data_IF_932246378501
#
_entry.id   IF_932246378501
#
_cell.length_a   1.000
_cell.length_b   1.000
_cell.length_c   1.000
_cell.angle_alpha   90.00
_cell.angle_beta   90.00
_cell.angle_gamma   90.00
#
_symmetry.space_group_name_H-M   'P 1'
#
loop_
_entity.id
_entity.type
_entity.pdbx_description
1 polymer ?
#
# COMPACT_ATOMS: atom_id res chain seq x y z
N UNK A 1 4.38 0.09 -29.76
CA UNK A 1 5.16 0.73 -29.42
C UNK A 1 4.79 0.00 -27.99
N UNK A 2 6.22 -0.73 -27.37
CA UNK A 2 6.61 -1.36 -26.42
C UNK A 2 6.33 -0.21 -24.71
N UNK A 3 5.72 -0.73 -24.05
CA UNK A 3 5.76 0.04 -22.99
C UNK A 3 7.18 -0.21 -22.15
N UNK A 4 7.79 0.72 -22.19
CA UNK A 4 9.19 0.71 -21.10
C UNK A 4 8.70 0.03 -19.66
N UNK A 5 9.96 -0.47 -18.60
CA UNK A 5 9.57 -1.37 -17.60
C UNK A 5 9.68 -0.38 -16.18
N UNK A 6 9.08 1.03 -16.17
CA UNK A 6 9.46 2.01 -15.13
C UNK A 6 8.24 2.82 -14.63
N UNK A 7 7.09 2.17 -14.75
CA UNK A 7 5.58 2.17 -13.95
C UNK A 7 5.98 1.92 -12.77
N UNK A 8 6.79 2.07 -12.17
CA UNK A 8 6.71 2.17 -10.22
C UNK A 8 6.26 3.36 -10.16
N UNK A 9 5.10 3.02 -9.42
CA UNK A 9 4.05 4.63 -8.74
C UNK A 9 5.37 5.61 -8.20
N UNK A 10 5.72 6.48 -9.19
CA UNK A 10 6.74 8.25 -8.61
C UNK A 10 5.65 8.16 -7.56
N UNK A 11 6.38 8.51 -6.42
CA UNK A 11 5.81 9.58 -5.46
C UNK A 11 4.64 10.63 -6.25
N UNK A 12 3.50 10.93 -6.44
CA UNK A 12 2.92 11.71 -6.80
C UNK A 12 2.99 12.53 -5.76
N UNK A 13 2.47 13.99 -5.28
CA UNK A 13 2.76 14.81 -4.39
C UNK A 13 1.95 14.74 -3.26
N UNK A 14 0.84 13.70 -3.42
CA UNK A 14 -0.05 13.06 -2.58
C UNK A 14 0.11 11.94 -1.92
N UNK A 15 0.84 10.94 -2.33
CA UNK A 15 1.15 9.55 -2.11
C UNK A 15 0.05 8.83 -2.31
N UNK A 16 -0.83 8.92 -3.76
CA UNK A 16 -1.57 7.69 -3.82
C UNK A 16 -1.24 6.96 -5.12
N UNK A 17 -2.21 5.87 -4.57
CA UNK A 17 -1.92 5.26 -5.77
C UNK A 17 -3.99 4.96 -6.56
N UNK A 18 -3.29 3.85 -7.62
CA UNK A 18 -4.82 3.49 -8.48
C UNK A 18 -5.53 2.14 -7.95
N UNK A 19 -6.61 2.10 -8.17
CA UNK A 19 -7.71 1.33 -7.70
C UNK A 19 -7.24 0.46 -8.13
N UNK A 20 -6.53 -0.30 -9.40
CA UNK A 20 -6.27 -1.30 -9.85
C UNK A 20 -5.39 -1.70 -9.54
N UNK A 21 -3.77 -0.96 -9.23
CA UNK A 21 -2.93 -1.41 -8.67
C UNK A 21 -3.28 -1.84 -7.16
N UNK A 22 -3.88 -1.02 -6.00
CA UNK A 22 -4.64 -1.73 -5.18
C UNK A 22 -5.35 -3.06 -5.09
N UNK A 23 -6.28 -3.58 -5.83
CA UNK A 23 -6.87 -4.62 -6.45
C UNK A 23 -5.64 -5.80 -6.53
N UNK A 24 -4.72 -5.29 -7.51
CA UNK A 24 -3.68 -6.54 -7.87
C UNK A 24 -2.76 -6.82 -7.01
N UNK A 25 -2.72 -6.20 -5.74
CA UNK A 25 -1.83 -6.16 -4.65
C UNK A 25 -2.43 -6.95 -3.62
N UNK A 26 -3.15 -6.60 -3.16
CA UNK A 26 -4.28 -7.32 -2.41
C UNK A 26 -4.12 -8.88 -2.77
N UNK A 27 -4.92 -8.91 -4.22
CA UNK A 27 -4.92 -10.27 -4.62
C UNK A 27 -3.61 -11.03 -4.24
N UNK A 28 -2.67 -10.49 -4.94
CA UNK A 28 -1.19 -11.70 -4.87
C UNK A 28 -0.79 -11.67 -3.32
N UNK A 29 -1.27 -10.41 -2.35
CA UNK A 29 -0.66 -10.84 -0.90
C UNK A 29 -1.61 -12.28 -0.46
N UNK A 30 -3.38 -12.03 -0.90
CA UNK A 30 -4.02 -13.20 -0.38
C UNK A 30 -3.73 -14.55 -1.14
N UNK A 31 -2.89 -14.56 -2.29
CA UNK A 31 -2.27 -16.01 -3.25
C UNK A 31 -1.38 -16.18 -2.72
N UNK A 32 -0.32 -15.57 -2.09
CA UNK A 32 1.17 -15.70 -1.63
C UNK A 32 1.09 -16.02 -0.29
N UNK A 33 0.27 -16.10 0.75
CA UNK A 33 0.50 -15.46 2.27
C UNK A 33 0.75 -16.51 3.00
N UNK A 34 0.42 -17.67 2.01
CA UNK A 34 1.18 -19.23 2.89
C UNK A 34 3.04 -19.32 2.64
N UNK A 35 2.96 -18.72 1.66
CA UNK A 35 4.57 -18.82 1.21
C UNK A 35 5.29 -17.19 1.63
N UNK A 36 4.55 -16.51 1.34
CA UNK A 36 5.31 -15.08 1.77
C UNK A 36 5.64 -15.02 3.16
N UNK A 37 4.75 -15.16 4.11
CA UNK A 37 4.82 -15.00 5.38
C UNK A 37 5.69 -16.44 6.12
N UNK A 38 5.93 -16.96 5.66
CA UNK A 38 6.90 -18.28 6.00
C UNK A 38 8.36 -17.49 6.01
N UNK A 39 8.30 -16.55 5.28
CA UNK A 39 10.11 -15.94 5.68
C UNK A 39 9.87 -14.57 7.41
N UNK A 40 8.63 -14.46 7.28
CA UNK A 40 8.54 -13.09 8.30
C UNK A 40 9.65 -11.84 8.19
N UNK A 41 9.73 -11.67 7.24
CA UNK A 41 11.03 -10.54 7.01
C UNK A 41 10.65 -9.13 7.41
N UNK A 42 8.84 -8.92 6.72
CA UNK A 42 8.21 -7.68 7.31
C UNK A 42 7.90 -7.65 8.62
N UNK A 43 8.36 -6.68 9.64
CA UNK A 43 7.88 -7.20 10.93
C UNK A 43 6.78 -5.59 11.21
N UNK A 44 7.21 -4.59 10.44
CA UNK A 44 6.33 -3.64 10.69
C UNK A 44 6.09 -2.65 9.53
N UNK A 45 5.36 -1.82 9.22
CA UNK A 45 5.77 -0.61 7.65
C UNK A 45 6.01 0.62 8.94
N UNK A 46 6.68 1.40 8.35
CA UNK A 46 6.97 2.73 8.88
C UNK A 46 5.74 3.37 7.53
N UNK A 47 4.96 4.00 8.69
CA UNK A 47 3.81 4.75 7.50
C UNK A 47 4.22 6.76 7.79
N UNK A 48 3.98 7.17 6.64
CA UNK A 48 4.60 8.62 7.07
C UNK A 48 3.29 9.10 8.30
N UNK A 49 2.98 10.49 8.63
CA UNK A 49 2.10 10.90 9.07
C UNK A 49 1.34 11.63 8.74
N UNK A 50 1.92 12.04 7.21
CA UNK A 50 0.79 13.10 6.04
C UNK A 50 0.08 11.86 5.48
N UNK A 51 -0.42 10.49 5.50
CA UNK A 51 -1.05 9.89 4.84
C UNK A 51 -2.11 9.53 6.01
N UNK A 52 -1.56 9.44 7.16
CA UNK A 52 -2.51 9.47 8.04
C UNK A 52 -3.66 11.06 8.29
N UNK A 53 -2.69 12.08 8.48
CA UNK A 53 -3.48 13.40 7.66
C UNK A 53 -4.63 13.62 6.81
N UNK A 54 -4.27 13.12 5.72
CA UNK A 54 -4.68 13.32 4.21
C UNK A 54 -6.16 12.57 4.46
N UNK A 55 -5.85 11.37 5.05
CA UNK A 55 -7.18 10.69 5.23
C UNK A 55 -8.15 10.99 6.05
N UNK A 56 -7.58 11.81 7.36
CA UNK A 56 -8.60 12.81 8.70
C UNK A 56 -9.30 13.56 7.99
N UNK A 57 -8.71 14.66 6.66
CA UNK A 57 -8.73 15.12 5.89
C UNK A 57 -9.99 15.71 4.93
N UNK A 58 -10.06 14.09 4.50
CA UNK A 58 -11.34 13.59 3.56
C UNK A 58 -12.48 13.63 4.90
N UNK A 59 -12.33 13.15 5.91
CA UNK A 59 -13.48 13.32 6.79
C UNK A 59 -13.66 11.97 7.00
N UNK A 60 -12.82 10.92 6.89
CA UNK A 60 -13.25 9.69 7.45
C UNK A 60 -13.43 9.78 9.07
N UNK A 61 -14.33 8.86 9.23
CA UNK A 61 -14.69 8.33 10.36
C UNK A 61 -13.73 7.82 11.00
N UNK A 62 -12.93 6.77 10.23
CA UNK A 62 -11.97 5.52 10.29
C UNK A 62 -10.89 5.49 9.05
N UNK A 63 -9.93 4.77 10.01
CA UNK A 63 -8.92 3.91 8.31
C UNK A 63 -9.33 2.88 8.21
N UNK A 64 -8.98 2.48 7.01
CA UNK A 64 -8.65 0.85 6.85
C UNK A 64 -7.43 0.91 6.65
N UNK A 65 -6.66 -0.11 7.01
CA UNK A 65 -5.36 -0.67 6.18
C UNK A 65 -5.74 -1.86 5.36
N UNK A 66 -5.18 -2.21 4.62
CA UNK A 66 -5.12 -3.35 3.31
C UNK A 66 -3.65 -3.26 2.94
N UNK A 67 -3.12 -5.09 3.49
CA UNK A 67 -2.06 -5.48 3.16
C UNK A 67 -2.33 -6.01 0.99
N UNK A 68 -0.87 -5.67 1.13
CA UNK A 68 -0.46 -5.50 -0.45
C UNK A 68 1.11 -6.58 -0.81
N UNK A 69 1.15 -6.90 -1.88
CA UNK A 69 2.73 -7.46 -2.12
C UNK A 69 2.76 -6.77 -3.57
N UNK A 70 3.55 -5.54 -4.34
CA UNK A 70 4.24 -5.01 -4.99
C UNK A 70 5.17 -5.58 -5.44
N UNK A 71 5.06 -6.25 -6.69
CA UNK A 71 5.97 -6.95 -7.94
C UNK A 71 6.85 -6.23 -8.55
N UNK A 72 8.32 -6.04 -8.42
CA UNK A 72 9.10 -5.24 -9.10
C UNK A 72 10.28 -6.71 -10.22
N UNK A 73 10.51 -5.89 -11.07
CA UNK A 73 11.52 -6.60 -11.94
C UNK A 73 12.58 -5.72 -11.82
N UNK A 74 13.55 -6.20 -11.12
CA UNK A 74 15.34 -5.83 -10.80
C UNK A 74 16.13 -6.66 -11.75
N UNK A 75 17.00 -6.33 -12.42
CA UNK A 75 17.84 -6.77 -12.78
C UNK A 75 17.22 -8.53 -13.26
N UNK A 76 16.22 -8.27 -14.13
CA UNK A 76 15.42 -9.35 -14.69
C UNK A 76 14.66 -10.59 -13.77
N UNK A 77 15.52 -10.58 -12.24
CA UNK A 77 14.40 -11.07 -11.38
C UNK A 77 13.29 -10.69 -10.97
N UNK A 78 12.18 -11.28 -9.98
CA UNK A 78 10.87 -11.22 -9.28
C UNK A 78 11.79 -10.36 -8.26
N UNK A 79 11.19 -9.16 -7.75
CA UNK A 79 11.61 -8.83 -6.63
C UNK A 79 10.12 -8.81 -5.91
N UNK A 80 9.63 -9.30 -4.49
CA UNK A 80 8.37 -8.53 -4.16
C UNK A 80 8.41 -7.84 -2.89
N UNK A 81 7.64 -6.89 -2.91
CA UNK A 81 7.94 -5.79 -1.65
C UNK A 81 6.50 -5.90 -1.06
N UNK A 82 6.20 -6.07 0.41
CA UNK A 82 5.02 -5.53 0.99
C UNK A 82 4.58 -4.31 1.16
N UNK A 83 3.56 -4.28 1.01
CA UNK A 83 2.65 -2.18 1.45
C UNK A 83 1.78 -2.65 1.88
N UNK A 84 1.17 -1.97 2.94
CA UNK A 84 -0.10 -1.44 3.75
C UNK A 84 -0.64 0.15 3.04
N UNK A 85 -1.42 -0.23 2.48
CA UNK A 85 -2.35 0.41 1.73
C UNK A 85 -3.67 1.12 3.14
N UNK A 86 -3.62 2.56 3.16
CA UNK A 86 -4.47 3.09 3.96
C UNK A 86 -5.78 3.83 3.09
N UNK A 87 -6.80 3.90 3.14
CA UNK A 87 -8.45 4.00 2.74
C UNK A 87 -8.89 4.68 4.02
N UNK A 88 -9.34 5.79 3.64
CA UNK A 88 -10.76 6.64 5.13
C UNK A 88 -12.09 5.80 4.42
N UNK A 89 -12.92 5.41 5.67
CA UNK A 89 -13.66 5.18 6.11
C UNK A 89 -14.86 5.74 6.84
N UNK A 90 -15.99 5.90 5.86
CA UNK A 90 -17.21 7.06 6.11
C UNK A 90 -17.43 6.37 7.48
N UNK A 91 -18.71 7.08 8.01
CA UNK A 91 -19.52 7.07 9.26
C UNK A 91 -20.55 5.92 9.58
N UNK A 92 -20.77 5.27 8.04
CA UNK A 92 -21.37 3.77 7.81
C UNK A 92 -20.93 2.15 7.56
N UNK A 93 -19.07 2.46 7.87
CA UNK A 93 -18.54 1.64 7.68
C UNK A 93 -17.99 1.39 6.37
N UNK A 94 -18.68 2.17 5.41
CA UNK A 94 -18.10 2.06 4.18
C UNK A 94 -16.51 2.75 3.82
N UNK A 95 -15.87 2.20 2.90
CA UNK A 95 -14.48 2.53 2.25
C UNK A 95 -14.81 3.74 1.60
N UNK A 96 -14.08 5.18 1.30
CA UNK A 96 -14.12 6.22 0.78
C UNK A 96 -14.33 6.12 -0.44
N UNK A 97 -13.69 5.07 -0.97
CA UNK A 97 -12.98 4.87 -2.56
C UNK A 97 -14.75 4.66 -3.19
N UNK A 98 -14.52 5.59 -4.62
CA UNK A 98 -15.59 5.20 -5.68
C UNK A 98 -14.62 5.04 -6.73
N UNK A 99 -15.62 4.40 -7.69
CA UNK A 99 -15.16 3.64 -9.48
C UNK A 99 -16.28 3.69 -10.25
N UNK A 100 -16.22 3.88 -10.98
CA UNK A 100 -17.47 3.87 -12.14
C UNK A 100 -16.92 2.38 -12.84
N UNK A 101 -15.58 2.53 -13.13
CA UNK A 101 -14.96 1.41 -14.00
C UNK A 101 -14.54 0.67 -13.09
N UNK A 102 -14.31 0.77 -11.58
CA UNK A 102 -13.58 -0.57 -11.34
C UNK A 102 -12.15 -0.58 -11.55
N UNK A 103 -11.53 0.18 -12.32
CA UNK A 103 -10.19 0.44 -12.37
C UNK A 103 -9.60 1.96 -11.82
N UNK A 104 -10.33 2.92 -12.38
CA UNK A 104 -9.61 3.98 -11.84
C UNK A 104 -10.86 4.85 -10.97
N UNK A 105 -10.18 5.74 -9.72
CA UNK A 105 -10.71 6.10 -8.58
C UNK A 105 -11.90 7.21 -9.31
N UNK A 106 -12.99 7.69 -8.97
CA UNK A 106 -13.74 9.21 -9.43
C UNK A 106 -13.28 10.04 -8.87
N UNK A 107 -13.55 11.24 -9.48
CA UNK A 107 -12.98 12.35 -9.02
C UNK A 107 -13.48 12.78 -7.87
N UNK A 108 -14.77 12.46 -7.22
CA UNK A 108 -15.14 12.75 -6.30
C UNK A 108 -14.94 11.51 -5.14
N UNK A 109 -14.24 10.69 -5.76
CA UNK A 109 -13.90 9.47 -4.86
C UNK A 109 -13.08 10.15 -3.70
N UNK A 110 -12.66 9.58 -2.50
CA UNK A 110 -11.46 9.44 -1.59
C UNK A 110 -10.58 8.81 -2.06
N UNK A 111 -9.34 9.01 -1.93
CA UNK A 111 -7.56 8.49 -2.30
C UNK A 111 -7.69 7.28 -1.59
N UNK A 112 -6.61 6.46 -1.92
CA UNK A 112 -5.82 5.14 -1.75
C UNK A 112 -4.18 5.40 -1.30
N UNK A 113 -4.03 5.73 -0.05
CA UNK A 113 -2.77 6.26 -0.01
C UNK A 113 -2.23 4.99 0.41
N UNK A 114 -0.71 5.22 -0.09
CA UNK A 114 0.39 3.90 -0.30
C UNK A 114 1.79 4.60 -0.11
N UNK A 115 2.52 4.95 1.14
CA UNK A 115 3.78 5.18 0.78
C UNK A 115 4.73 4.33 2.35
N UNK A 116 3.64 3.52 2.80
CA UNK A 116 4.19 2.47 3.68
C UNK A 116 5.42 1.52 2.95
N UNK A 117 6.47 1.72 4.11
CA UNK A 117 7.26 1.32 3.85
C UNK A 117 8.21 0.06 4.72
N UNK A 118 8.16 -1.02 4.60
CA UNK A 118 8.18 -2.75 5.02
C UNK A 118 9.79 -2.81 5.53
N UNK A 119 9.53 -3.05 6.94
CA UNK A 119 10.64 -3.08 8.12
C UNK A 119 11.24 -4.28 7.64
N UNK A 120 12.29 -4.27 8.40
CA UNK A 120 13.31 -3.65 9.05
C UNK A 120 14.23 -2.54 7.96
N UNK A 121 14.46 -2.72 6.70
CA UNK A 121 15.18 -1.69 6.07
C UNK A 121 14.55 -0.10 6.32
N UNK A 122 13.88 0.16 6.72
CA UNK A 122 13.15 1.68 6.42
C UNK A 122 12.79 2.08 8.03
N UNK A 123 13.08 1.20 9.37
CA UNK A 123 12.90 1.44 10.45
C UNK A 123 13.34 1.57 11.41
N UNK A 124 13.15 2.26 12.63
CA UNK A 124 14.70 2.16 13.55
C UNK A 124 14.98 0.99 13.59
N UNK A 125 16.30 0.07 13.72
CA UNK A 125 17.21 -1.43 14.10
C UNK A 125 16.84 -1.45 15.35
N UNK A 126 17.45 0.18 16.17
CA UNK A 126 17.43 -0.22 17.37
C UNK A 126 16.25 -1.00 18.58
N UNK A 127 14.56 -0.84 17.86
CA UNK A 127 13.51 -1.24 18.30
C UNK A 127 13.57 -2.92 18.54
N UNK A 128 12.92 -3.34 19.68
CA UNK A 128 13.11 -3.96 20.41
C UNK A 128 11.64 -5.00 19.29
N UNK A 129 10.85 -4.20 18.94
CA UNK A 129 9.79 -4.61 17.89
C UNK A 129 10.44 -5.10 16.24
N UNK A 130 11.81 -4.06 16.16
CA UNK A 130 12.15 -4.53 14.61
C UNK A 130 14.00 -5.24 14.82
N UNK A 131 14.19 -4.95 15.28
CA UNK A 131 15.82 -5.79 15.95
C UNK A 131 15.41 -7.21 15.76
N UNK A 132 16.73 -8.16 14.91
CA UNK A 132 16.36 -9.60 15.00
C UNK A 132 17.00 -10.01 17.20
N UNK A 133 16.12 -9.95 17.81
CA UNK A 133 16.40 -10.26 19.14
C UNK A 133 17.05 -11.89 19.20
#
# INVERSE_FOLDING_TARGET
MEKQPNDVPKPNPRNTISLKTAKEWTKRWRTMESSYNAHQDCRAFNIPLKDLKEAILEGAASVRAYIGVEKLKVEGENVYIEKLMIVGVDKNGKDMISSLDGISLDDEGGEIYDFSEPCPSSCDPDSPLNGPN
#
